data_IF_378517831301
#
_entry.id   IF_378517831301
#
_cell.length_a   1.000
_cell.length_b   1.000
_cell.length_c   1.000
_cell.angle_alpha   90.00
_cell.angle_beta   90.00
_cell.angle_gamma   90.00
#
_symmetry.space_group_name_H-M   'P 1'
#
loop_
_entity.id
_entity.type
_entity.pdbx_description
1 polymer ?
#
# COMPACT_ATOMS: atom_id res chain seq x y z
N UNK A 1 -6.91 8.93 4.58
CA UNK A 1 -6.95 10.15 5.33
C UNK A 1 -5.01 9.85 5.06
N UNK A 2 -4.05 11.05 5.12
CA UNK A 2 -2.76 10.51 5.38
C UNK A 2 -2.60 11.81 6.08
N UNK A 3 -1.35 11.38 7.31
CA UNK A 3 -1.26 12.50 8.04
C UNK A 3 0.05 13.12 7.65
N UNK A 4 0.18 14.65 7.89
CA UNK A 4 1.67 15.28 7.59
C UNK A 4 2.70 14.28 7.92
N UNK A 5 3.65 14.70 6.87
CA UNK A 5 5.02 13.51 7.14
C UNK A 5 5.10 12.29 7.13
N UNK A 6 3.95 11.64 6.77
CA UNK A 6 3.57 10.20 6.41
C UNK A 6 4.28 9.81 5.22
N UNK A 7 4.24 10.89 4.09
CA UNK A 7 4.29 10.44 2.69
C UNK A 7 5.45 11.21 2.19
N UNK A 8 6.27 11.35 3.19
CA UNK A 8 8.01 11.91 3.12
C UNK A 8 8.45 11.23 4.23
N UNK A 9 8.30 9.97 5.36
CA UNK A 9 8.78 9.23 5.61
C UNK A 9 9.50 10.00 7.01
N UNK A 10 8.46 10.91 7.98
CA UNK A 10 8.99 11.25 8.96
C UNK A 10 8.64 10.31 10.37
N UNK A 11 9.85 10.69 10.89
CA UNK A 11 9.48 9.59 11.86
C UNK A 11 8.94 10.33 13.44
N UNK A 12 8.41 9.58 14.50
CA UNK A 12 8.00 10.20 15.45
C UNK A 12 8.26 9.31 16.46
N UNK A 13 8.55 9.26 17.66
CA UNK A 13 7.74 9.02 18.81
C UNK A 13 5.94 9.03 19.38
N UNK A 14 5.81 8.62 20.18
CA UNK A 14 4.45 9.19 20.91
C UNK A 14 4.24 10.41 20.83
N UNK A 15 2.81 11.24 21.53
CA UNK A 15 3.39 12.28 21.72
C UNK A 15 3.71 12.65 22.95
N UNK A 16 4.10 14.09 22.79
CA UNK A 16 4.19 15.28 21.28
C UNK A 16 4.92 14.90 20.52
N UNK A 17 6.04 13.57 20.56
CA UNK A 17 7.36 13.88 19.19
C UNK A 17 6.63 13.55 18.11
N UNK A 18 4.91 12.84 17.53
CA UNK A 18 4.62 12.43 16.41
C UNK A 18 4.08 13.99 15.44
N UNK A 19 4.55 14.98 16.66
CA UNK A 19 3.87 16.47 15.94
C UNK A 19 5.50 17.19 15.49
N UNK A 20 6.24 16.75 15.07
CA UNK A 20 7.57 17.12 14.38
C UNK A 20 7.39 18.48 13.22
N UNK A 21 7.81 19.69 13.18
CA UNK A 21 7.63 20.38 12.00
C UNK A 21 7.73 19.79 10.60
N UNK A 22 7.04 20.01 9.55
CA UNK A 22 7.12 19.26 8.36
C UNK A 22 8.99 19.29 7.82
N UNK A 23 9.15 18.24 7.63
CA UNK A 23 10.50 17.79 6.56
C UNK A 23 10.42 18.54 5.46
N UNK A 24 11.50 19.38 4.90
CA UNK A 24 10.71 20.04 3.65
C UNK A 24 12.18 19.46 2.38
N UNK A 25 12.71 19.59 0.98
CA UNK A 25 13.06 18.55 0.55
C UNK A 25 14.34 20.27 0.36
N UNK A 26 14.14 21.79 0.62
CA UNK A 26 14.54 22.59 0.64
C UNK A 26 15.61 23.25 1.82
N UNK A 27 15.35 22.22 2.78
CA UNK A 27 15.75 22.83 4.33
C UNK A 27 16.72 21.27 4.48
N UNK A 28 17.78 21.74 5.39
CA UNK A 28 19.21 21.08 5.69
C UNK A 28 18.09 20.46 7.27
N UNK A 29 18.25 19.37 7.57
CA UNK A 29 18.11 19.25 8.86
C UNK A 29 19.72 18.07 9.54
N UNK A 30 19.19 17.94 11.01
CA UNK A 30 20.55 17.51 11.73
C UNK A 30 19.91 16.24 12.04
N UNK A 31 21.11 15.39 11.97
CA UNK A 31 20.54 13.66 12.30
C UNK A 31 19.93 13.39 13.46
N UNK A 32 18.81 12.46 13.65
CA UNK A 32 18.09 12.50 14.55
C UNK A 32 19.00 11.44 15.28
N UNK A 33 19.10 11.45 16.30
CA UNK A 33 19.77 9.73 17.46
C UNK A 33 19.65 9.93 18.66
N UNK A 34 18.58 10.63 18.65
CA UNK A 34 17.59 10.94 20.12
C UNK A 34 16.00 9.84 20.48
N UNK A 35 16.07 9.41 21.05
CA UNK A 35 14.68 9.46 21.49
C UNK A 35 13.79 9.54 22.40
N UNK A 36 12.78 10.99 22.44
CA UNK A 36 12.69 11.34 23.45
C UNK A 36 12.24 10.78 24.98
N UNK A 37 11.68 10.06 24.74
CA UNK A 37 11.42 8.40 25.82
C UNK A 37 12.99 7.98 26.69
N UNK A 38 14.13 8.10 25.82
CA UNK A 38 15.37 7.48 26.44
C UNK A 38 15.77 6.24 25.95
N UNK A 39 14.97 5.86 25.24
CA UNK A 39 15.13 4.12 24.08
C UNK A 39 16.16 4.42 23.21
N UNK A 40 17.06 3.49 22.99
CA UNK A 40 17.85 3.29 22.17
C UNK A 40 17.44 3.28 20.71
N UNK A 41 18.21 4.29 19.98
CA UNK A 41 17.64 4.81 18.78
C UNK A 41 19.04 4.31 17.84
N UNK A 42 18.79 4.21 16.24
CA UNK A 42 20.15 4.37 15.50
C UNK A 42 19.74 5.78 14.87
N UNK A 43 20.73 6.37 14.73
CA UNK A 43 21.16 7.34 13.95
C UNK A 43 20.68 7.60 12.63
N UNK A 44 19.55 8.20 12.07
CA UNK A 44 18.86 8.51 11.24
C UNK A 44 18.62 9.87 10.23
N UNK A 45 19.14 9.71 9.40
CA UNK A 45 19.21 11.32 8.03
C UNK A 45 17.60 11.98 8.43
N UNK A 46 17.36 12.78 8.90
CA UNK A 46 16.12 13.63 8.61
C UNK A 46 16.09 14.30 7.04
N UNK A 47 15.33 13.53 6.33
CA UNK A 47 15.33 13.91 4.48
C UNK A 47 14.03 13.21 4.36
N UNK A 48 13.27 14.21 2.81
CA UNK A 48 12.17 13.56 2.20
C UNK A 48 12.76 12.15 1.92
N UNK A 49 11.94 11.33 1.94
CA UNK A 49 11.99 10.03 1.07
C UNK A 49 11.24 10.17 -0.03
N UNK A 50 12.39 10.40 -1.06
CA UNK A 50 11.34 10.62 -2.43
C UNK A 50 10.73 9.67 -3.38
N UNK A 51 10.98 7.90 -3.03
CA UNK A 51 10.17 7.29 -3.56
C UNK A 51 9.23 6.78 -2.69
N UNK A 52 8.67 7.33 -1.48
CA UNK A 52 7.89 7.01 -1.01
C UNK A 52 6.74 8.21 -1.47
N UNK A 53 7.13 9.91 -1.50
CA UNK A 53 6.54 10.43 -1.45
C UNK A 53 5.99 10.40 -3.63
N UNK A 54 6.51 9.90 -4.21
CA UNK A 54 6.10 9.32 -5.23
C UNK A 54 5.14 8.53 -5.73
N UNK A 55 5.47 7.41 -4.41
CA UNK A 55 4.56 6.29 -4.50
C UNK A 55 2.75 6.90 -3.65
N UNK A 56 3.24 7.76 -2.98
CA UNK A 56 1.94 8.49 -2.33
C UNK A 56 1.56 9.22 -3.35
N UNK A 57 1.91 10.06 -4.35
CA UNK A 57 1.72 10.96 -5.52
C UNK A 57 0.87 10.05 -6.43
N UNK A 58 1.20 8.96 -6.88
CA UNK A 58 0.70 7.53 -7.58
C UNK A 58 -0.06 7.05 -7.29
N UNK A 59 -0.54 6.85 -5.91
CA UNK A 59 -1.64 6.08 -5.43
C UNK A 59 -2.68 7.07 -5.06
N UNK A 60 -2.41 8.49 -4.98
CA UNK A 60 -3.50 9.21 -4.92
C UNK A 60 -4.24 9.58 -6.33
N UNK A 61 -3.37 9.87 -7.63
CA UNK A 61 -3.64 10.35 -8.77
C UNK A 61 -4.52 8.86 -9.66
N UNK A 62 -3.97 7.67 -9.21
CA UNK A 62 -4.94 6.40 -9.00
C UNK A 62 -6.32 6.36 -8.73
N UNK A 63 -6.39 6.64 -7.24
CA UNK A 63 -7.56 6.83 -6.75
C UNK A 63 -8.06 7.90 -7.33
N UNK A 64 -7.75 8.93 -7.90
CA UNK A 64 -8.89 9.91 -8.75
C UNK A 64 -9.14 9.69 -9.91
N UNK A 65 -8.62 9.06 -10.21
CA UNK A 65 -8.41 8.27 -12.11
C UNK A 65 -9.35 7.25 -12.24
N UNK A 66 -9.44 6.43 -11.16
CA UNK A 66 -10.33 5.07 -10.97
C UNK A 66 -11.71 6.13 -10.05
N UNK A 67 -12.61 5.70 -10.88
CA UNK A 67 -14.14 5.70 -10.46
C UNK A 67 -14.11 5.07 -9.05
N UNK A 68 -14.07 3.38 -9.28
CA UNK A 68 -14.17 2.13 -8.77
C UNK A 68 -14.11 2.70 -7.17
N UNK A 69 -12.44 3.05 -6.81
CA UNK A 69 -12.00 3.52 -5.98
C UNK A 69 -12.30 4.57 -4.86
N UNK A 70 -13.52 5.41 -5.54
CA UNK A 70 -14.31 6.50 -4.96
C UNK A 70 -15.54 6.26 -4.94
N UNK A 71 -16.12 4.39 -5.08
CA UNK A 71 -17.44 4.55 -4.75
C UNK A 71 -17.65 4.27 -3.03
N UNK A 72 -18.67 3.74 -2.72
CA UNK A 72 -18.99 3.40 -1.16
C UNK A 72 -18.83 2.20 -1.42
N UNK A 73 -18.85 0.99 -2.20
CA UNK A 73 -19.18 -0.38 -2.51
C UNK A 73 -17.47 -0.85 -1.91
N UNK A 74 -17.65 -1.74 -1.13
CA UNK A 74 -16.45 -2.25 -0.68
C UNK A 74 -16.96 -3.61 -0.29
N UNK A 75 -16.35 -4.68 -0.78
CA UNK A 75 -16.19 -6.17 -0.39
C UNK A 75 -15.12 -6.93 0.08
N UNK A 76 -15.28 -7.83 0.80
CA UNK A 76 -13.89 -8.15 1.36
C UNK A 76 -13.85 -9.35 0.69
N UNK A 77 -12.64 -10.22 -0.17
CA UNK A 77 -12.94 -11.43 -0.99
C UNK A 77 -12.35 -12.25 -0.06
N UNK A 78 -10.98 -11.70 0.89
CA UNK A 78 -10.31 -12.77 1.85
C UNK A 78 -9.55 -11.79 2.98
N UNK A 79 -9.46 -12.09 4.15
CA UNK A 79 -8.93 -12.66 5.18
C UNK A 79 -8.12 -13.41 5.85
N UNK A 80 -6.42 -13.51 6.22
CA UNK A 80 -6.23 -14.50 6.83
C UNK A 80 -5.14 -13.90 7.70
N UNK A 81 -5.97 -14.05 8.63
CA UNK A 81 -4.39 -13.48 9.80
C UNK A 81 -3.33 -14.27 10.39
N UNK A 82 -3.52 -15.50 10.22
CA UNK A 82 -2.36 -16.42 10.08
C UNK A 82 -1.04 -16.39 8.87
N UNK A 83 -1.73 -15.81 7.83
CA UNK A 83 -0.90 -15.09 6.27
C UNK A 83 -0.03 -13.73 6.51
N UNK A 84 -1.16 -13.09 7.12
CA UNK A 84 -1.36 -11.75 7.31
C UNK A 84 -1.64 -10.92 6.21
N UNK A 85 -2.20 -11.85 5.22
CA UNK A 85 -3.07 -11.08 3.72
C UNK A 85 -4.55 -10.59 3.88
N UNK A 86 -4.82 -9.62 3.53
CA UNK A 86 -5.98 -9.34 3.03
C UNK A 86 -6.07 -8.79 1.44
N UNK A 87 -7.94 -9.47 1.03
CA UNK A 87 -8.07 -9.08 -0.26
C UNK A 87 -9.43 -8.20 -0.31
N UNK A 88 -9.68 -7.24 -1.02
CA UNK A 88 -10.94 -6.70 -1.03
C UNK A 88 -11.28 -5.92 -2.51
N UNK A 89 -12.82 -5.74 -2.94
CA UNK A 89 -13.00 -5.44 -4.12
C UNK A 89 -13.21 -3.99 -3.53
N UNK A 90 -13.55 -3.03 -4.99
CA UNK A 90 -13.92 -1.66 -4.97
C UNK A 90 -14.59 -1.60 -5.91
N UNK A 91 -15.78 -0.69 -5.97
CA UNK A 91 -16.59 -0.64 -7.28
C UNK A 91 -17.58 -1.47 -7.71
N UNK A 92 -18.58 -1.60 -8.23
CA UNK A 92 -19.79 -2.53 -8.80
C UNK A 92 -19.47 -2.13 -10.52
N UNK A 93 -20.07 -3.35 -11.15
CA UNK A 93 -19.97 -3.43 -12.73
C UNK A 93 -18.76 -3.60 -13.38
N UNK A 94 -18.76 -3.23 -14.62
CA UNK A 94 -17.48 -3.85 -15.31
C UNK A 94 -15.80 -3.02 -15.52
N UNK A 95 -15.93 -2.31 -14.33
CA UNK A 95 -14.61 -1.08 -13.95
C UNK A 95 -14.00 -2.25 -12.10
N UNK A 96 -14.11 -3.04 -12.03
CA UNK A 96 -13.94 -3.02 -10.61
C UNK A 96 -12.58 -2.69 -10.58
N UNK A 97 -12.17 -2.55 -9.22
CA UNK A 97 -10.73 -2.80 -8.63
C UNK A 97 -10.35 -3.91 -7.38
N UNK A 98 -9.64 -4.95 -7.75
CA UNK A 98 -9.16 -5.63 -6.61
C UNK A 98 -7.74 -5.58 -6.15
N UNK A 99 -7.75 -5.14 -4.84
CA UNK A 99 -6.55 -4.96 -4.27
C UNK A 99 -6.42 -6.49 -3.25
N UNK A 100 -4.93 -6.70 -3.12
CA UNK A 100 -4.27 -7.24 -2.41
C UNK A 100 -3.48 -7.04 -1.82
N UNK A 101 -3.34 -7.17 -0.50
CA UNK A 101 -2.36 -6.63 0.70
C UNK A 101 -1.53 -7.82 1.09
N UNK A 102 -0.21 -8.26 1.66
CA UNK A 102 0.69 -8.99 1.72
C UNK A 102 1.44 -8.40 3.18
N UNK A 103 0.94 -8.16 4.16
CA UNK A 103 1.49 -7.63 5.92
C UNK A 103 2.59 -8.18 6.41
N UNK A 104 2.97 -9.42 6.08
CA UNK A 104 4.29 -10.42 6.54
C UNK A 104 5.26 -9.97 6.05
N UNK A 105 6.30 -10.41 6.57
CA UNK A 105 7.77 -10.45 6.79
C UNK A 105 8.13 -11.71 5.74
N UNK A 106 7.08 -12.69 4.73
CA UNK A 106 7.32 -13.61 4.29
C UNK A 106 6.72 -13.44 2.83
N UNK A 107 7.42 -14.05 1.76
CA UNK A 107 6.66 -13.88 0.56
C UNK A 107 5.31 -15.01 0.67
N UNK A 108 4.08 -14.63 -0.50
CA UNK A 108 3.12 -15.66 -0.21
C UNK A 108 2.62 -15.59 -1.62
N UNK A 109 2.50 -17.07 -2.54
CA UNK A 109 1.23 -17.34 -3.11
C UNK A 109 0.10 -17.77 -2.70
N UNK A 110 -0.70 -16.70 -3.29
CA UNK A 110 -2.18 -16.37 -3.11
C UNK A 110 -3.18 -17.36 -4.36
N UNK A 111 -4.18 -17.95 -3.78
CA UNK A 111 -4.99 -18.35 -5.03
C UNK A 111 -5.82 -17.72 -4.15
N UNK A 112 -7.15 -16.58 -5.13
CA UNK A 112 -7.95 -15.71 -4.46
C UNK A 112 -9.01 -16.29 -5.32
N UNK A 113 -10.13 -16.27 -5.04
CA UNK A 113 -11.86 -17.12 -5.60
C UNK A 113 -11.71 -15.75 -6.01
N UNK A 114 -12.95 -15.45 -7.68
CA UNK A 114 -13.26 -14.46 -7.69
C UNK A 114 -14.74 -14.48 -7.52
N UNK A 115 -15.93 -13.86 -7.01
CA UNK A 115 -17.11 -14.42 -7.34
C UNK A 115 -17.45 -13.78 -8.71
N UNK A 116 -18.72 -14.70 -9.20
CA UNK A 116 -19.41 -14.00 -10.70
C UNK A 116 -19.18 -12.53 -10.84
N UNK A 117 -19.31 -12.03 -10.71
CA UNK A 117 -19.20 -10.81 -10.86
C UNK A 117 -17.83 -9.61 -10.61
N UNK A 118 -16.98 -10.15 -10.49
CA UNK A 118 -15.63 -9.81 -10.33
C UNK A 118 -14.59 -11.34 -11.67
N UNK A 119 -15.30 -11.87 -12.42
CA UNK A 119 -14.61 -12.68 -12.81
C UNK A 119 -14.09 -12.10 -14.25
N UNK A 120 -13.11 -12.05 -14.83
CA UNK A 120 -12.52 -11.72 -16.24
C UNK A 120 -10.81 -11.50 -15.72
N UNK A 121 -10.04 -10.85 -16.80
CA UNK A 121 -8.56 -10.46 -16.75
C UNK A 121 -8.66 -9.33 -16.22
N UNK A 122 -6.92 -9.73 -15.33
CA UNK A 122 -6.79 -7.76 -14.84
C UNK A 122 -5.08 -7.61 -14.88
N UNK A 123 -4.59 -6.38 -14.89
CA UNK A 123 -3.56 -5.67 -14.97
C UNK A 123 -3.24 -5.24 -13.63
N UNK A 124 -1.95 -5.47 -13.31
CA UNK A 124 -1.58 -4.09 -12.32
C UNK A 124 -1.35 -3.42 -12.70
N UNK A 125 -2.44 -2.39 -11.82
CA UNK A 125 -2.11 -0.56 -11.82
C UNK A 125 -1.17 0.04 -10.98
N UNK A 126 -1.28 -0.43 -9.52
CA UNK A 126 -0.53 0.07 -8.55
C UNK A 126 0.02 -0.92 -7.92
N UNK A 127 1.37 -1.16 -7.73
CA UNK A 127 1.65 -2.14 -7.04
C UNK A 127 2.91 -1.13 -5.86
N UNK A 128 2.81 -1.38 -4.51
CA UNK A 128 4.03 -0.90 -3.15
C UNK A 128 5.35 -1.80 -3.69
N UNK A 129 5.73 -2.60 -4.47
CA UNK A 129 7.18 -2.97 -5.29
C UNK A 129 6.96 -2.82 -6.32
N UNK A 130 8.28 -2.45 -7.21
CA UNK A 130 7.94 -2.58 -8.52
C UNK A 130 7.96 -3.88 -9.38
N UNK A 131 8.98 -4.63 -9.91
CA UNK A 131 9.20 -6.09 -10.14
C UNK A 131 9.34 -7.00 -9.08
N UNK A 132 8.59 -7.90 -8.94
CA UNK A 132 8.43 -9.03 -8.33
C UNK A 132 6.82 -9.98 -7.67
N UNK A 133 6.14 -8.70 -8.30
CA UNK A 133 4.60 -9.37 -8.11
C UNK A 133 4.35 -9.88 -9.44
N UNK A 134 3.59 -11.40 -9.26
CA UNK A 134 3.12 -11.85 -10.86
C UNK A 134 1.73 -12.26 -10.65
N UNK A 135 0.54 -11.64 -11.61
CA UNK A 135 -0.58 -11.97 -11.34
C UNK A 135 -1.27 -12.65 -12.93
N UNK A 136 -1.31 -13.44 -12.40
CA UNK A 136 -2.01 -15.14 -13.57
C UNK A 136 -3.42 -15.07 -13.01
N UNK A 137 -4.44 -15.10 -14.01
CA UNK A 137 -5.97 -15.58 -13.45
C UNK A 137 -6.28 -16.83 -14.64
N UNK A 138 -6.81 -18.06 -14.01
CA UNK A 138 -7.44 -19.02 -14.31
C UNK A 138 -8.61 -18.79 -14.92
N UNK A 139 -9.62 -17.72 -14.79
CA UNK A 139 -11.07 -17.69 -15.27
C UNK A 139 -12.13 -17.36 -14.28
N UNK A 140 -11.58 -17.89 -13.16
CA UNK A 140 -12.59 -18.06 -12.01
C UNK A 140 -11.51 -17.67 -10.57
N UNK A 141 -10.15 -17.33 -11.06
CA UNK A 141 -9.33 -17.05 -9.73
C UNK A 141 -8.06 -16.20 -10.09
N UNK A 142 -7.21 -15.28 -9.20
CA UNK A 142 -6.20 -14.75 -9.35
C UNK A 142 -5.25 -15.39 -8.56
N UNK A 143 -4.26 -15.78 -9.48
CA UNK A 143 -3.39 -16.77 -8.68
C UNK A 143 -2.15 -14.87 -8.90
N UNK A 144 -1.55 -14.89 -7.14
CA UNK A 144 -0.61 -14.12 -6.79
C UNK A 144 0.43 -14.45 -6.28
N UNK A 145 1.69 -13.92 -6.87
CA UNK A 145 3.03 -14.11 -6.00
C UNK A 145 3.31 -12.93 -5.39
N UNK A 146 2.82 -12.68 -4.15
CA UNK A 146 3.32 -11.29 -3.23
C UNK A 146 4.58 -11.52 -2.47
N UNK A 147 5.41 -10.62 -2.89
CA UNK A 147 6.67 -10.29 -1.99
C UNK A 147 6.46 -10.21 -0.71
N UNK A 148 7.23 -10.18 0.47
CA UNK A 148 7.16 -10.03 1.62
C UNK A 148 6.91 -8.41 1.92
N UNK A 149 5.64 -7.77 2.84
CA UNK A 149 5.23 -6.28 3.34
C UNK A 149 5.21 -5.51 1.77
N UNK A 150 4.21 -6.40 0.95
CA UNK A 150 3.79 -5.90 -0.31
C UNK A 150 2.18 -5.40 -0.43
N UNK A 151 1.61 -4.61 -1.93
CA UNK A 151 0.72 -4.39 -1.78
C UNK A 151 0.41 -4.41 -3.38
N UNK A 152 -0.96 -4.66 -3.99
CA UNK A 152 -1.26 -4.60 -5.72
C UNK A 152 -2.35 -4.04 -5.55
N UNK A 153 -3.04 -3.20 -6.63
CA UNK A 153 -4.21 -2.96 -6.63
C UNK A 153 -4.20 -3.29 -8.54
N UNK A 154 -5.32 -3.92 -8.93
CA UNK A 154 -5.93 -4.95 -10.04
C UNK A 154 -6.58 -3.52 -10.61
N UNK A 155 -6.99 -3.96 -12.11
CA UNK A 155 -7.86 -3.21 -12.62
C UNK A 155 -8.42 -4.25 -13.94
N UNK A 156 -10.12 -4.23 -13.98
CA UNK A 156 -10.05 -5.39 -14.94
C UNK A 156 -9.99 -4.99 -16.16
N UNK A 157 -9.62 -5.54 -17.24
CA UNK A 157 -9.11 -5.54 -18.82
C UNK A 157 -10.83 -5.39 -19.46
#
# INVERSE_FOLDING_TARGET
MVYYGTEVGMWGADDPDDRKPMVWSDLDYEVEDDHPFGQDRPADPVRVNRDLLTFYRDAIQFRRDTPALRSSHFETLQADDERSTFAYARGEGDAPVVVVLNRSAEAHSLRLPLPDSLRGSYDISLSTVGEGTRVQNDGTALLLELPATSGVALTKR
#
